data_IF_762084781265
#
_entry.id   IF_762084781265
#
_cell.length_a   1.000
_cell.length_b   1.000
_cell.length_c   1.000
_cell.angle_alpha   90.00
_cell.angle_beta   90.00
_cell.angle_gamma   90.00
#
_symmetry.space_group_name_H-M   'P 1'
#
loop_
_entity.id
_entity.type
_entity.pdbx_description
1 polymer ?
#
# COMPACT_ATOMS: atom_id res chain seq x y z
N UNK A 1 20.28 23.19 -17.63
CA UNK A 1 18.75 23.25 -16.82
C UNK A 1 18.50 21.81 -17.24
N UNK A 2 18.18 20.45 -16.20
CA UNK A 2 17.94 18.82 -16.68
C UNK A 2 18.91 18.15 -17.35
N UNK A 3 19.57 17.91 -17.91
CA UNK A 3 19.67 17.02 -18.82
C UNK A 3 19.51 15.83 -18.66
N UNK A 4 18.70 14.85 -18.97
CA UNK A 4 17.53 13.59 -18.87
C UNK A 4 16.23 14.01 -18.65
N UNK A 5 15.11 14.67 -19.63
CA UNK A 5 14.28 14.00 -19.47
C UNK A 5 13.20 13.15 -19.88
N UNK A 6 13.51 12.14 -19.07
CA UNK A 6 12.65 10.75 -19.51
C UNK A 6 11.79 10.65 -19.56
N UNK A 7 11.16 10.32 -20.51
CA UNK A 7 9.70 10.06 -21.09
C UNK A 7 8.68 9.69 -20.19
N UNK A 8 9.29 8.76 -19.22
CA UNK A 8 8.39 8.12 -18.14
C UNK A 8 8.29 8.72 -17.33
N UNK A 9 9.40 10.06 -16.71
CA UNK A 9 9.30 10.88 -15.35
C UNK A 9 8.44 11.96 -16.24
N UNK A 10 7.98 11.95 -16.89
CA UNK A 10 6.83 13.15 -17.50
C UNK A 10 5.53 12.60 -17.84
N UNK A 11 5.35 11.33 -17.77
CA UNK A 11 3.83 10.55 -17.85
C UNK A 11 3.86 10.41 -16.65
N UNK A 12 4.75 9.97 -15.96
CA UNK A 12 4.60 10.21 -14.03
C UNK A 12 3.47 11.17 -13.39
N UNK A 13 4.26 12.83 -13.75
CA UNK A 13 4.45 13.59 -13.15
C UNK A 13 2.75 13.91 -13.52
N UNK A 14 3.02 14.01 -15.21
CA UNK A 14 1.82 14.34 -15.87
C UNK A 14 0.29 13.57 -14.79
N UNK A 15 0.39 12.28 -14.68
CA UNK A 15 -0.77 11.41 -13.99
C UNK A 15 -1.04 11.55 -12.94
N UNK A 16 0.29 11.59 -11.98
CA UNK A 16 0.27 11.88 -10.01
C UNK A 16 0.51 13.27 -9.86
N UNK A 17 0.46 13.75 -10.41
CA UNK A 17 0.53 15.54 -9.97
C UNK A 17 -0.47 16.13 -10.60
N UNK A 18 -0.28 16.48 -12.11
CA UNK A 18 -1.06 17.57 -12.88
C UNK A 18 -2.47 16.71 -13.08
N UNK A 19 -2.88 15.65 -12.79
CA UNK A 19 -4.33 15.39 -12.91
C UNK A 19 -4.81 14.94 -11.50
N UNK A 20 -3.65 15.15 -10.38
CA UNK A 20 -4.12 14.95 -9.08
C UNK A 20 -5.38 15.87 -8.34
N UNK A 21 -6.51 15.46 -7.78
CA UNK A 21 -6.89 16.42 -6.69
C UNK A 21 -5.96 17.14 -5.53
N UNK A 22 -5.50 18.38 -5.54
CA UNK A 22 -4.76 19.14 -4.93
C UNK A 22 -5.26 19.02 -3.38
N UNK A 23 -6.26 18.56 -3.38
CA UNK A 23 -7.22 18.73 -1.85
C UNK A 23 -6.33 17.73 -0.90
N UNK A 24 -5.84 16.21 -1.59
CA UNK A 24 -5.60 14.95 -1.46
C UNK A 24 -4.25 15.02 -0.84
N UNK A 25 -3.33 15.67 -1.65
CA UNK A 25 -2.02 15.82 -1.94
C UNK A 25 -1.05 15.40 0.06
N UNK A 26 -1.90 16.11 1.18
CA UNK A 26 -1.35 15.84 2.13
C UNK A 26 -1.61 14.91 2.62
N UNK A 27 -2.88 13.89 2.13
CA UNK A 27 -3.26 12.87 3.01
C UNK A 27 -1.88 11.83 2.79
N UNK A 28 -2.46 11.16 4.34
CA UNK A 28 -1.39 9.82 4.47
C UNK A 28 -1.28 8.81 3.61
N UNK A 29 -0.28 8.05 2.75
CA UNK A 29 -0.52 7.61 1.56
C UNK A 29 -0.71 7.96 0.05
N UNK A 30 -1.45 8.81 -0.11
CA UNK A 30 -1.48 9.47 -1.24
C UNK A 30 -0.26 10.35 -1.89
N UNK A 31 0.61 11.51 -1.11
CA UNK A 31 1.54 11.89 -1.73
C UNK A 31 3.01 11.26 -2.99
N UNK A 32 2.16 9.69 -2.92
CA UNK A 32 3.14 8.79 -3.40
C UNK A 32 2.76 7.21 -3.50
N UNK A 33 2.54 7.00 -4.62
CA UNK A 33 2.40 5.28 -5.03
C UNK A 33 3.06 4.34 -4.24
N UNK A 34 4.41 4.85 -4.43
CA UNK A 34 5.27 3.57 -3.69
C UNK A 34 4.94 3.48 -2.47
N UNK A 35 4.40 4.29 -1.08
CA UNK A 35 4.01 3.51 0.20
C UNK A 35 3.07 2.88 0.19
N UNK A 36 1.64 2.95 -0.82
CA UNK A 36 0.93 2.49 -0.89
C UNK A 36 0.88 0.70 -1.53
N UNK A 37 1.64 1.18 -3.30
CA UNK A 37 2.42 -0.23 -3.87
C UNK A 37 3.42 -1.27 -2.15
N UNK A 38 4.22 -0.63 -1.83
CA UNK A 38 4.75 -1.30 -0.75
C UNK A 38 3.65 -2.02 0.15
N UNK A 39 2.97 -0.90 1.11
CA UNK A 39 1.93 -1.93 1.65
C UNK A 39 1.03 -3.55 1.04
N UNK A 40 0.71 -3.01 -0.19
CA UNK A 40 0.17 -4.23 -1.14
C UNK A 40 1.15 -5.55 -1.06
N UNK A 41 2.55 -5.55 -1.24
CA UNK A 41 3.52 -6.36 -1.55
C UNK A 41 3.91 -6.78 -0.14
N UNK A 42 3.77 -6.38 0.85
CA UNK A 42 3.78 -6.82 2.65
C UNK A 42 2.56 -7.39 2.46
N UNK A 43 1.37 -7.20 2.39
CA UNK A 43 0.18 -7.32 2.85
C UNK A 43 0.05 -9.09 2.26
N UNK A 44 0.36 -9.39 0.44
CA UNK A 44 0.50 -10.07 0.41
C UNK A 44 1.25 -11.10 0.50
N UNK A 45 2.52 -10.78 0.63
CA UNK A 45 3.67 -11.56 0.98
C UNK A 45 3.08 -12.13 2.25
N UNK A 46 2.25 -11.31 3.36
CA UNK A 46 2.26 -11.66 4.71
C UNK A 46 0.81 -12.32 4.61
N UNK A 47 -0.02 -12.48 4.34
CA UNK A 47 -1.33 -13.49 3.66
C UNK A 47 -1.14 -14.65 3.03
N UNK A 48 -0.27 -14.85 1.77
CA UNK A 48 0.11 -15.95 1.12
C UNK A 48 1.17 -17.07 1.33
N UNK A 49 2.05 -16.29 1.79
CA UNK A 49 3.48 -16.95 2.61
C UNK A 49 3.80 -17.23 3.77
N UNK A 50 3.87 -15.82 4.41
CA UNK A 50 4.29 -15.70 6.19
C UNK A 50 3.58 -16.03 7.03
N UNK A 51 2.14 -15.78 6.91
CA UNK A 51 0.75 -16.16 7.94
C UNK A 51 0.75 -17.48 8.02
N UNK A 52 0.42 -18.48 6.96
CA UNK A 52 -0.08 -19.77 7.04
C UNK A 52 1.35 -20.64 7.44
N UNK A 53 2.47 -20.02 7.13
CA UNK A 53 4.06 -20.74 7.56
C UNK A 53 3.74 -21.03 8.76
N UNK A 54 3.82 -19.06 9.63
CA UNK A 54 3.75 -19.37 10.33
C UNK A 54 2.83 -19.91 11.84
N UNK A 55 1.55 -19.93 11.01
CA UNK A 55 0.43 -20.59 11.91
C UNK A 55 0.42 -22.17 11.80
N UNK A 56 0.73 -22.76 10.75
CA UNK A 56 1.25 -24.65 10.51
C UNK A 56 1.47 -25.17 11.91
N UNK A 57 1.85 -24.40 12.80
CA UNK A 57 2.55 -25.62 14.02
C UNK A 57 1.56 -24.71 14.94
N UNK A 58 0.71 -23.90 14.96
CA UNK A 58 -0.15 -23.05 15.95
C UNK A 58 -1.42 -23.53 15.71
N UNK A 59 -2.07 -23.11 17.29
CA UNK A 59 -3.58 -23.42 17.36
C UNK A 59 -4.49 -21.81 16.58
N UNK A 60 -5.63 -22.00 16.24
CA UNK A 60 -5.91 -21.19 15.55
C UNK A 60 -6.09 -19.92 16.61
N UNK A 61 -6.10 -18.61 16.81
CA UNK A 61 -6.34 -17.57 17.45
C UNK A 61 -8.22 -17.64 17.63
N UNK A 62 -8.29 -16.86 18.84
CA UNK A 62 -9.96 -17.04 19.32
C UNK A 62 -10.28 -15.93 19.28
N UNK A 63 -11.02 -14.97 17.70
CA UNK A 63 -10.84 -13.56 17.61
C UNK A 63 -12.71 -13.39 18.36
N UNK A 64 -13.62 -14.21 18.86
CA UNK A 64 -14.18 -13.72 19.18
C UNK A 64 -15.21 -12.38 19.54
N UNK A 65 -13.97 -12.22 20.71
CA UNK A 65 -14.29 -10.54 21.15
C UNK A 65 -14.07 -9.39 20.16
N UNK A 66 -12.70 -9.70 19.62
CA UNK A 66 -12.76 -8.46 18.60
C UNK A 66 -13.72 -8.63 17.21
N UNK A 67 -14.42 -10.08 16.87
CA UNK A 67 -15.27 -9.70 15.79
C UNK A 67 -16.75 -9.07 16.58
N UNK A 68 -17.06 -9.46 17.84
CA UNK A 68 -17.94 -8.74 18.54
C UNK A 68 -18.13 -7.53 18.36
N UNK A 69 -17.15 -6.81 19.33
CA UNK A 69 -16.42 -5.32 19.31
C UNK A 69 -16.77 -4.85 17.49
N UNK A 70 -16.01 -4.84 16.41
CA UNK A 70 -16.40 -4.14 15.47
C UNK A 70 -17.59 -4.79 14.63
N UNK A 71 -18.54 -5.31 15.08
CA UNK A 71 -19.79 -5.82 14.56
C UNK A 71 -20.88 -4.64 14.75
#
# INVERSE_FOLDING_TARGET
MSIYENRFTDYYNYLLIDLADYRTNDWPLITSPVPLVTLLIAYLYFVLSWGPKYMANRKPFKLELSVYIFK
#
